data_IF_341154180500
#
_entry.id   IF_341154180500
#
_cell.length_a   1.000
_cell.length_b   1.000
_cell.length_c   1.000
_cell.angle_alpha   90.00
_cell.angle_beta   90.00
_cell.angle_gamma   90.00
#
_symmetry.space_group_name_H-M   'P 1'
#
loop_
_entity.id
_entity.type
_entity.pdbx_description
1 polymer ?
#
# COMPACT_ATOMS: atom_id res chain seq x y z
N UNK A 1 3.43 -18.88 -9.63
CA UNK A 1 2.92 -19.08 -8.22
C UNK A 1 2.21 -17.59 -8.08
N UNK A 2 0.86 -17.92 -8.12
CA UNK A 2 -0.17 -17.44 -8.17
C UNK A 2 -0.17 -15.89 -6.62
N UNK A 3 -0.51 -14.79 -7.04
CA UNK A 3 -0.49 -13.69 -5.65
C UNK A 3 -1.51 -14.85 -4.45
N UNK A 4 -1.53 -14.44 -2.97
CA UNK A 4 -2.50 -14.52 -2.19
C UNK A 4 -3.86 -13.70 -2.43
N UNK A 5 -5.09 -13.79 -2.49
CA UNK A 5 -5.61 -13.32 -2.19
C UNK A 5 -6.92 -13.32 -0.81
N UNK A 6 -7.41 -12.02 -0.78
CA UNK A 6 -8.07 -12.08 0.96
C UNK A 6 -9.44 -11.34 0.53
N UNK A 7 -10.53 -12.05 0.79
CA UNK A 7 -11.61 -11.61 0.47
C UNK A 7 -12.23 -10.82 1.98
N UNK A 8 -12.49 -9.83 1.94
CA UNK A 8 -13.31 -9.59 3.01
C UNK A 8 -15.03 -9.07 2.80
N UNK A 9 -15.73 -10.08 3.37
CA UNK A 9 -17.05 -10.07 2.98
C UNK A 9 -18.21 -9.79 4.46
N UNK A 10 -18.92 -8.92 3.85
CA UNK A 10 -20.06 -8.69 4.58
C UNK A 10 -21.58 -9.22 3.97
N UNK A 11 -21.40 -9.48 5.17
CA UNK A 11 -22.85 -10.58 4.99
C UNK A 11 -24.23 -10.16 6.30
N UNK A 12 -25.27 -10.54 6.24
CA UNK A 12 -26.14 -10.49 7.01
C UNK A 12 -26.09 -11.58 7.99
N UNK A 13 -26.70 -11.38 9.36
CA UNK A 13 -26.75 -12.35 10.09
C UNK A 13 -27.36 -13.92 9.73
N UNK A 14 -26.81 -14.50 9.93
CA UNK A 14 -27.12 -16.25 9.63
C UNK A 14 -29.02 -15.97 9.80
N UNK A 15 -29.76 -16.24 9.00
CA UNK A 15 -31.36 -16.75 9.40
C UNK A 15 -31.37 -18.19 9.18
N UNK A 16 -32.56 -18.57 10.00
CA UNK A 16 -33.18 -20.30 9.48
C UNK A 16 -34.20 -20.05 8.49
N UNK A 17 -33.67 -20.99 7.35
CA UNK A 17 -34.61 -21.26 6.46
C UNK A 17 -35.38 -22.20 6.74
N UNK A 18 -36.90 -22.13 6.65
CA UNK A 18 -37.64 -23.50 7.47
C UNK A 18 -38.10 -24.67 5.72
N UNK A 19 -37.88 -23.90 5.06
CA UNK A 19 -37.89 -24.39 3.41
C UNK A 19 -36.68 -25.36 3.24
N UNK A 20 -35.44 -24.91 3.41
CA UNK A 20 -34.36 -25.16 3.38
C UNK A 20 -33.84 -26.53 4.43
N UNK A 21 -34.13 -26.09 5.57
CA UNK A 21 -34.14 -26.59 7.03
C UNK A 21 -32.62 -26.39 7.61
N UNK A 22 -31.87 -25.00 6.83
CA UNK A 22 -30.85 -24.71 7.39
C UNK A 22 -30.59 -23.35 7.17
N UNK A 23 -29.09 -22.55 8.26
CA UNK A 23 -29.19 -21.44 8.36
C UNK A 23 -28.75 -20.87 6.43
N UNK A 24 -29.45 -19.74 6.40
CA UNK A 24 -28.53 -19.00 4.85
C UNK A 24 -28.22 -17.40 5.50
N UNK A 25 -27.06 -16.98 4.86
CA UNK A 25 -26.45 -15.90 4.96
C UNK A 25 -26.53 -15.19 3.42
N UNK A 26 -27.39 -14.25 3.46
CA UNK A 26 -26.96 -13.05 2.18
C UNK A 26 -25.93 -12.46 2.46
N UNK A 27 -24.99 -12.59 1.18
CA UNK A 27 -23.85 -11.56 1.01
C UNK A 27 -24.08 -10.46 0.30
N UNK A 28 -24.11 -9.88 1.32
CA UNK A 28 -23.75 -7.93 0.67
C UNK A 28 -23.00 -7.44 -0.10
N UNK A 29 -21.55 -7.89 0.25
CA UNK A 29 -21.07 -6.96 -0.44
C UNK A 29 -19.70 -7.81 -0.04
N UNK A 30 -18.49 -8.57 -1.25
CA UNK A 30 -17.46 -8.77 -1.13
C UNK A 30 -16.39 -7.49 -1.76
N UNK A 31 -15.10 -7.67 -0.77
CA UNK A 31 -13.81 -7.10 -1.17
C UNK A 31 -12.70 -7.86 -1.45
N UNK A 32 -12.22 -8.18 -2.94
CA UNK A 32 -11.01 -8.65 -2.73
C UNK A 32 -9.85 -8.10 -2.35
N UNK A 33 -8.62 -8.79 -2.17
CA UNK A 33 -7.20 -7.72 -2.01
C UNK A 33 -6.18 -8.50 -2.60
N UNK A 34 -5.34 -8.19 -3.12
CA UNK A 34 -4.29 -9.38 -3.21
C UNK A 34 -3.23 -8.39 -2.03
N UNK A 35 -2.44 -9.99 -1.30
CA UNK A 35 -2.07 -9.90 -0.37
C UNK A 35 0.00 -10.34 -0.48
N UNK A 36 0.60 -9.90 -0.14
CA UNK A 36 1.94 -10.44 0.39
C UNK A 36 1.59 -12.35 1.01
N UNK A 37 2.43 -13.08 1.47
CA UNK A 37 2.87 -14.43 1.89
C UNK A 37 2.72 -13.96 3.82
N UNK A 38 3.29 -12.90 4.08
CA UNK A 38 3.06 -11.99 5.15
C UNK A 38 2.01 -11.15 5.43
N UNK A 39 0.31 -11.50 4.85
CA UNK A 39 -0.68 -10.76 4.50
C UNK A 39 -0.81 -9.30 4.25
N UNK A 40 0.45 -8.92 3.90
CA UNK A 40 0.74 -7.23 3.46
C UNK A 40 0.00 -6.93 2.26
N UNK A 41 -1.33 -6.52 1.86
CA UNK A 41 -1.73 -5.63 1.17
C UNK A 41 -0.68 -4.89 -0.26
N UNK A 42 -1.02 -4.93 -1.30
CA UNK A 42 -0.95 -4.48 -2.61
C UNK A 42 -1.46 -3.93 -3.60
N UNK A 43 -1.71 -2.29 -4.07
CA UNK A 43 -2.42 -2.20 -5.42
C UNK A 43 -1.64 -2.53 -6.24
N UNK A 44 -0.33 -2.62 -6.67
CA UNK A 44 0.57 -3.16 -7.84
C UNK A 44 1.38 -4.25 -7.46
N UNK A 45 1.87 -4.52 -8.98
CA UNK A 45 3.20 -5.20 -9.23
C UNK A 45 4.48 -4.72 -8.66
N UNK A 46 4.48 -3.17 -8.35
CA UNK A 46 5.10 -2.57 -8.27
C UNK A 46 5.74 -2.45 -6.69
N UNK A 47 4.45 -2.20 -5.78
CA UNK A 47 4.74 -1.77 -4.47
C UNK A 47 4.95 -3.60 -3.71
N UNK A 48 4.64 -4.49 -4.75
CA UNK A 48 4.81 -6.05 -3.91
C UNK A 48 6.61 -6.41 -4.54
N UNK A 49 6.91 -5.57 -5.30
CA UNK A 49 8.57 -5.92 -5.22
C UNK A 49 8.76 -4.96 -4.43
N UNK A 50 8.62 -3.75 -4.44
CA UNK A 50 9.57 -3.07 -2.76
C UNK A 50 9.45 -4.30 -1.53
N UNK A 51 7.99 -4.04 -1.08
CA UNK A 51 7.61 -5.07 -0.09
C UNK A 51 8.54 -6.05 -0.05
N UNK A 52 8.82 -6.88 -1.15
CA UNK A 52 9.82 -8.31 -1.53
C UNK A 52 11.46 -7.63 -0.93
N UNK A 53 11.60 -6.05 -1.81
CA UNK A 53 13.13 -6.04 -1.36
C UNK A 53 13.11 -5.36 -0.10
N UNK A 54 12.78 -4.77 0.77
CA UNK A 54 12.57 -4.53 2.35
C UNK A 54 12.00 -5.71 2.81
N UNK A 55 11.97 -6.34 2.75
CA UNK A 55 12.25 -7.74 3.96
C UNK A 55 13.67 -8.53 3.47
N UNK A 56 13.63 -8.95 2.34
CA UNK A 56 15.33 -9.91 1.69
C UNK A 56 16.28 -8.66 2.18
N UNK A 57 16.05 -7.54 2.25
CA UNK A 57 17.25 -6.40 3.15
C UNK A 57 16.64 -5.98 4.56
N UNK A 58 15.62 -6.89 5.33
CA UNK A 58 15.66 -6.44 6.86
C UNK A 58 15.37 -5.73 7.40
N UNK A 59 14.46 -4.31 6.12
CA UNK A 59 14.11 -3.38 6.49
C UNK A 59 13.02 -3.35 7.83
N UNK A 60 12.67 -2.21 8.32
CA UNK A 60 11.34 -2.19 9.73
C UNK A 60 10.67 -1.08 8.78
N UNK A 61 9.09 -1.56 8.44
CA UNK A 61 8.20 -0.75 7.40
C UNK A 61 6.89 -0.96 8.24
N UNK A 62 6.38 -0.22 8.16
CA UNK A 62 4.39 -0.31 7.90
C UNK A 62 4.28 0.20 6.61
N UNK A 63 2.59 -0.41 6.44
CA UNK A 63 1.99 -0.59 5.31
C UNK A 63 0.95 -0.40 5.91
N UNK A 64 0.76 1.53 5.96
CA UNK A 64 -0.55 2.43 5.94
C UNK A 64 -1.82 1.49 4.97
N UNK A 65 -3.07 1.39 6.10
CA UNK A 65 -4.12 0.42 5.39
C UNK A 65 -4.98 1.51 5.58
N UNK A 66 -5.13 2.38 6.22
CA UNK A 66 -6.15 3.32 6.24
C UNK A 66 -5.82 4.75 5.84
N UNK A 67 -6.52 5.42 5.34
CA UNK A 67 -6.50 6.98 4.67
C UNK A 67 -7.30 7.93 5.47
N UNK A 68 -6.77 8.73 7.05
CA UNK A 68 -7.83 9.85 6.99
C UNK A 68 -7.31 11.03 6.84
N UNK A 69 -8.26 11.46 5.87
CA UNK A 69 -8.24 12.95 5.31
C UNK A 69 -7.79 13.89 6.08
N UNK A 70 -8.33 13.90 7.45
CA UNK A 70 -8.59 14.88 8.76
C UNK A 70 -7.11 14.72 9.37
N UNK A 71 -6.53 14.10 9.13
CA UNK A 71 -4.96 13.84 10.17
C UNK A 71 -4.03 13.92 8.76
N UNK A 72 -4.24 13.88 7.70
CA UNK A 72 -3.26 13.24 6.90
C UNK A 72 -3.70 13.82 5.41
N UNK A 73 -2.85 14.76 4.75
CA UNK A 73 -2.67 15.28 3.26
C UNK A 73 -2.01 14.70 2.64
N UNK A 74 -1.32 13.22 2.56
CA UNK A 74 -1.28 12.37 1.47
C UNK A 74 -0.65 11.34 2.41
N UNK A 75 -0.86 9.96 1.79
CA UNK A 75 -1.41 9.04 2.19
C UNK A 75 -0.16 8.21 1.11
N UNK A 76 1.42 7.67 2.09
CA UNK A 76 2.22 7.00 1.15
C UNK A 76 1.96 5.37 1.68
N UNK A 77 2.45 4.78 0.20
CA UNK A 77 2.69 3.24 0.41
C UNK A 77 2.95 2.28 1.34
N UNK A 78 3.94 2.90 1.86
CA UNK A 78 5.10 2.44 2.91
C UNK A 78 5.76 3.47 3.88
N UNK A 79 5.84 2.92 5.25
CA UNK A 79 6.92 4.01 5.91
C UNK A 79 8.01 3.23 6.47
N UNK A 80 9.39 3.71 6.29
CA UNK A 80 10.10 3.34 6.36
C UNK A 80 10.88 3.27 7.67
N UNK A 81 10.81 2.28 9.04
CA UNK A 81 10.99 2.91 10.46
C UNK A 81 12.68 3.15 10.64
N UNK A 82 13.45 2.15 10.46
CA UNK A 82 14.63 1.87 10.63
C UNK A 82 15.74 3.06 10.46
N UNK A 83 15.23 4.14 9.74
CA UNK A 83 16.23 4.89 9.37
C UNK A 83 17.16 5.76 10.52
N UNK A 84 17.90 6.75 10.57
CA UNK A 84 18.53 7.71 11.06
C UNK A 84 17.54 8.81 11.52
N UNK A 85 16.33 8.74 10.83
CA UNK A 85 15.62 10.05 10.73
C UNK A 85 14.59 9.95 12.05
N UNK A 86 14.42 10.86 13.12
CA UNK A 86 13.44 11.12 14.14
C UNK A 86 12.19 10.69 13.84
N UNK A 87 11.53 10.26 12.66
CA UNK A 87 9.96 10.40 12.08
C UNK A 87 10.17 8.86 10.88
N UNK A 88 9.44 8.33 10.95
CA UNK A 88 9.35 7.62 9.63
C UNK A 88 9.60 8.40 8.56
N UNK A 89 10.52 7.96 7.42
CA UNK A 89 10.33 7.94 6.08
C UNK A 89 9.54 7.43 5.23
N UNK A 90 8.89 8.39 4.49
CA UNK A 90 7.59 8.17 3.29
C UNK A 90 8.35 7.89 1.68
N UNK A 91 7.43 6.44 1.85
CA UNK A 91 7.68 5.58 0.39
C UNK A 91 6.73 5.75 -0.75
N UNK A 92 7.13 6.42 -1.60
CA UNK A 92 5.72 6.37 -2.79
C UNK A 92 6.17 5.54 -4.01
N UNK A 93 5.37 4.83 -4.52
CA UNK A 93 5.99 4.02 -5.32
C UNK A 93 4.88 4.24 -7.04
N UNK A 94 5.17 5.36 -7.67
CA UNK A 94 4.45 5.66 -9.04
C UNK A 94 4.65 4.65 -10.31
N UNK A 95 3.51 3.87 -10.04
CA UNK A 95 3.45 2.62 -11.06
C UNK A 95 2.46 3.25 -12.33
N UNK A 96 1.90 4.07 -12.71
CA UNK A 96 1.13 4.78 -13.70
C UNK A 96 1.80 5.95 -14.71
N UNK A 97 1.76 5.82 -15.73
CA UNK A 97 2.22 6.82 -16.66
C UNK A 97 0.75 7.82 -17.29
N UNK A 98 -0.51 7.59 -16.91
CA UNK A 98 -1.50 8.58 -17.74
C UNK A 98 -1.26 10.00 -16.89
N UNK A 99 -1.88 11.23 -17.78
CA UNK A 99 -1.75 12.48 -17.84
C UNK A 99 -2.24 12.76 -16.14
N UNK A 100 -3.91 12.10 -16.01
CA UNK A 100 -4.05 12.71 -14.27
C UNK A 100 -3.40 12.34 -12.99
N UNK A 101 -2.22 11.17 -13.02
CA UNK A 101 -1.57 10.09 -12.42
C UNK A 101 -0.64 11.28 -12.43
N UNK A 102 0.65 11.22 -13.08
CA UNK A 102 1.07 12.33 -13.61
C UNK A 102 1.06 13.98 -12.86
N UNK A 103 -0.21 14.24 -12.80
CA UNK A 103 -0.32 15.81 -12.20
C UNK A 103 -0.70 15.66 -10.49
N UNK A 104 -1.27 14.32 -9.98
CA UNK A 104 -1.07 13.93 -8.98
C UNK A 104 -0.07 13.51 -7.99
N UNK A 105 0.69 12.14 -9.17
CA UNK A 105 2.56 12.33 -8.63
C UNK A 105 2.88 13.76 -8.31
N UNK A 106 2.94 14.60 -9.21
CA UNK A 106 3.63 15.85 -8.96
C UNK A 106 3.07 16.65 -7.22
N UNK A 107 2.11 16.99 -7.27
CA UNK A 107 1.49 17.16 -6.19
C UNK A 107 2.45 16.57 -4.92
N UNK A 108 1.55 15.21 -5.00
CA UNK A 108 2.71 14.31 -3.60
C UNK A 108 4.03 15.02 -3.53
N UNK A 109 4.82 14.79 -4.52
CA UNK A 109 6.43 15.31 -4.81
C UNK A 109 6.45 16.66 -4.31
N UNK A 110 5.67 17.37 -4.49
CA UNK A 110 5.81 19.41 -4.02
C UNK A 110 5.42 18.93 -2.36
N UNK A 111 4.39 17.98 -2.21
CA UNK A 111 4.17 18.07 -0.50
C UNK A 111 5.40 17.19 0.28
N UNK A 112 6.09 16.13 -0.32
CA UNK A 112 7.47 15.87 0.51
C UNK A 112 7.98 16.38 0.64
N UNK A 113 8.67 16.86 -0.82
CA UNK A 113 9.54 17.59 -0.53
C UNK A 113 9.71 19.08 0.91
N UNK A 114 8.39 19.78 0.74
CA UNK A 114 7.97 20.75 1.47
C UNK A 114 8.53 20.45 3.19
N UNK A 115 7.42 19.11 3.11
CA UNK A 115 7.15 18.45 4.47
C UNK A 115 7.92 17.58 5.30
N UNK A 116 9.24 17.25 4.10
CA UNK A 116 10.16 15.68 4.71
C UNK A 116 11.54 16.10 4.62
N UNK A 117 11.92 17.59 4.14
CA UNK A 117 12.94 18.32 4.33
C UNK A 117 13.57 18.51 5.72
N UNK A 118 14.89 18.23 6.19
CA UNK A 118 16.19 17.77 5.26
C UNK A 118 16.08 15.99 5.59
N UNK A 119 15.39 15.08 6.15
CA UNK A 119 15.29 13.68 6.40
C UNK A 119 14.82 13.51 4.96
N UNK A 120 14.15 13.59 4.38
CA UNK A 120 14.40 13.20 2.70
C UNK A 120 12.41 12.55 2.61
N UNK A 121 12.73 11.32 2.10
CA UNK A 121 11.23 10.87 1.45
C UNK A 121 12.09 10.14 0.31
N UNK A 122 11.48 8.94 0.30
CA UNK A 122 11.95 7.89 -1.43
C UNK A 122 10.55 7.73 -1.88
N UNK A 123 11.08 7.25 -3.39
CA UNK A 123 10.05 7.03 -4.06
C UNK A 123 10.80 6.66 -5.65
N UNK A 124 9.82 5.47 -6.18
CA UNK A 124 9.97 4.76 -7.65
C UNK A 124 9.19 4.99 -8.21
N UNK A 125 9.29 5.55 -9.67
CA UNK A 125 8.75 5.76 -10.48
C UNK A 125 8.93 4.72 -11.84
N UNK A 126 8.78 3.09 -11.76
CA UNK A 126 9.24 2.31 -13.16
C UNK A 126 9.29 3.13 -14.45
N UNK A 127 8.42 3.56 -15.00
CA UNK A 127 7.32 4.14 -16.06
C UNK A 127 8.75 5.54 -16.58
N UNK A 128 9.81 6.16 -15.63
CA UNK A 128 10.75 6.71 -15.98
C UNK A 128 11.57 6.61 -16.02
N UNK A 129 11.90 5.89 -14.60
CA UNK A 129 13.40 5.58 -14.46
C UNK A 129 13.78 3.59 -14.60
N UNK A 130 13.00 3.40 -15.03
CA UNK A 130 13.46 1.69 -15.91
C UNK A 130 12.90 0.82 -14.70
N UNK A 131 13.15 -0.36 -14.65
CA UNK A 131 12.67 -1.22 -13.71
C UNK A 131 13.79 -1.51 -12.79
N UNK A 132 14.56 -0.34 -12.78
CA UNK A 132 15.95 -0.44 -11.21
C UNK A 132 15.58 0.31 -10.12
N UNK A 133 15.04 -0.39 -9.36
CA UNK A 133 15.02 0.45 -7.69
C UNK A 133 15.75 0.70 -7.52
N UNK A 134 15.47 2.10 -6.45
CA UNK A 134 16.83 2.92 -6.03
C UNK A 134 16.90 2.25 -4.54
N UNK A 135 18.06 2.09 -4.42
CA UNK A 135 18.38 2.31 -2.70
C UNK A 135 18.02 2.87 -1.98
N UNK A 136 17.60 1.95 -1.06
CA UNK A 136 16.31 2.54 0.55
C UNK A 136 17.41 3.60 1.07
N UNK A 137 16.94 4.51 1.89
CA UNK A 137 17.26 5.36 2.44
C UNK A 137 18.08 4.48 3.87
N UNK A 138 19.19 5.02 3.82
CA UNK A 138 20.43 4.18 5.08
C UNK A 138 19.65 4.38 6.73
N UNK A 139 19.95 3.27 7.26
CA UNK A 139 19.50 2.62 8.32
C UNK A 139 20.94 3.78 9.30
#
# INVERSE_FOLDING_TARGET
RGDDVVAIVLAETPAWDVTARNYRTRVLRIALMAVSKEWIPFESSYEKRVEKALRSQKRSFIKPLRYDAREEDTFPDFLLTDTRSSRPVPMEVFGMATLEYIVRREKKKEYYNRNYTPAGWWYWSPPESGEDMPPFPSR
#
